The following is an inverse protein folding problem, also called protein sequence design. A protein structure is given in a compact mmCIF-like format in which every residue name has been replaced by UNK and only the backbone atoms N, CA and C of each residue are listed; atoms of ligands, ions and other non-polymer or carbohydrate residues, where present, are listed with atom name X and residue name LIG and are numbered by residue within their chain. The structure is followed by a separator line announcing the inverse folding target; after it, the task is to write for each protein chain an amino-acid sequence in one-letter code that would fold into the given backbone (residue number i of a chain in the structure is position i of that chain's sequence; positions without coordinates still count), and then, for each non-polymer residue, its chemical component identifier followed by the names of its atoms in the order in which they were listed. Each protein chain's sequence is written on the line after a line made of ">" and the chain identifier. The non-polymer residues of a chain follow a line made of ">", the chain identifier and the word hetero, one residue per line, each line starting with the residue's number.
data_IF_488289926148
#
_entry.id   IF_488289926148
#
_cell.length_a   1.000
_cell.length_b   1.000
_cell.length_c   1.000
_cell.angle_alpha   90.00
_cell.angle_beta   90.00
_cell.angle_gamma   90.00
#
_symmetry.space_group_name_H-M   'P 1'
#
loop_
_entity.id
_entity.type
_entity.pdbx_description
1 polymer ?
#
# COMPACT_ATOMS: atom_id res chain seq x y z
N UNK A 1 7.37 17.53 0.92
CA UNK A 1 6.85 15.81 -0.15
C UNK A 1 6.89 14.91 1.23
N UNK A 2 5.34 14.33 1.83
CA UNK A 2 5.63 13.31 1.85
C UNK A 2 6.49 11.71 1.80
N UNK A 3 6.82 10.84 2.77
CA UNK A 3 7.92 10.05 2.35
C UNK A 3 7.72 8.59 2.71
N UNK A 4 7.94 7.38 2.15
CA UNK A 4 7.33 5.95 2.49
C UNK A 4 8.78 5.60 2.80
N UNK A 5 8.69 4.82 3.75
CA UNK A 5 10.33 4.12 4.31
C UNK A 5 9.86 2.56 4.40
N UNK A 6 10.40 2.06 3.17
CA UNK A 6 10.42 0.71 3.90
C UNK A 6 11.90 0.03 4.58
N UNK A 7 11.27 -0.77 5.76
CA UNK A 7 12.71 -1.36 6.35
C UNK A 7 12.44 -2.71 6.32
N UNK A 8 13.80 -3.35 5.55
CA UNK A 8 13.33 -4.94 4.39
C UNK A 8 14.60 -6.07 5.45
N UNK A 9 14.51 -5.13 6.66
CA UNK A 9 16.27 -5.62 7.40
C UNK A 9 15.54 -5.58 8.87
N UNK A 10 15.34 -6.72 9.44
CA UNK A 10 15.66 -7.17 10.94
C UNK A 10 16.73 -6.29 11.76
N UNK A 11 16.93 -5.42 11.81
CA UNK A 11 18.44 -4.11 12.37
C UNK A 11 17.55 -3.26 13.36
N UNK A 12 17.30 -3.12 14.50
CA UNK A 12 17.28 -2.48 15.33
C UNK A 12 18.05 -1.15 15.66
N UNK A 13 19.60 -0.91 14.86
CA UNK A 13 20.37 -0.04 15.11
C UNK A 13 19.65 0.95 13.89
N UNK A 14 19.45 0.01 12.58
CA UNK A 14 18.40 1.32 11.19
C UNK A 14 17.67 2.03 11.72
N UNK A 15 16.07 0.81 12.39
CA UNK A 15 14.92 1.13 12.69
C UNK A 15 15.36 3.07 13.95
N UNK A 16 16.40 2.55 14.58
CA UNK A 16 16.80 3.83 15.78
C UNK A 16 16.85 5.01 15.01
N UNK A 17 17.94 4.79 14.00
CA UNK A 17 18.52 6.04 13.12
C UNK A 17 17.69 6.75 12.26
N UNK A 18 16.76 5.95 11.64
CA UNK A 18 15.37 6.14 10.91
C UNK A 18 14.57 7.05 11.64
N UNK A 19 13.82 6.86 13.28
CA UNK A 19 13.45 7.40 13.71
C UNK A 19 14.39 8.22 14.68
N UNK A 20 15.55 8.81 14.73
CA UNK A 20 15.71 10.05 15.19
C UNK A 20 15.88 10.72 13.95
N UNK A 21 16.46 10.35 12.93
CA UNK A 21 15.79 11.62 11.95
C UNK A 21 15.01 12.47 11.34
N UNK A 22 13.47 11.18 11.40
CA UNK A 22 12.17 11.81 11.46
C UNK A 22 11.91 12.64 12.39
N UNK A 23 12.36 12.28 14.17
CA UNK A 23 12.13 13.29 14.78
C UNK A 23 12.74 14.87 14.47
N UNK A 24 14.00 14.49 14.58
CA UNK A 24 14.76 15.60 14.32
C UNK A 24 14.65 17.28 12.93
N UNK A 25 13.93 15.93 11.97
CA UNK A 25 13.47 17.39 10.95
C UNK A 25 11.73 17.62 11.03
N UNK A 26 11.10 16.77 12.33
CA UNK A 26 10.04 17.20 12.23
C UNK A 26 8.73 16.39 11.60
N UNK A 27 9.14 15.44 10.73
CA UNK A 27 8.23 14.80 9.83
C UNK A 27 7.71 13.47 10.57
N UNK A 28 7.01 13.21 11.46
CA UNK A 28 6.41 12.10 11.60
C UNK A 28 5.02 12.43 11.25
N UNK A 29 4.31 12.81 11.11
CA UNK A 29 3.17 13.05 10.37
C UNK A 29 2.77 13.04 9.27
N UNK A 30 4.44 12.51 8.45
CA UNK A 30 4.24 12.53 6.85
C UNK A 30 5.21 11.81 6.21
N UNK A 31 5.95 10.91 7.47
CA UNK A 31 6.89 9.76 6.68
C UNK A 31 6.13 8.51 7.17
N UNK A 32 5.91 7.45 6.41
CA UNK A 32 5.04 6.49 6.64
C UNK A 32 6.54 5.16 6.88
N UNK A 33 6.13 4.39 8.14
CA UNK A 33 6.89 2.81 8.55
C UNK A 33 5.98 1.62 7.28
N UNK A 34 6.72 1.50 6.32
CA UNK A 34 6.45 0.21 5.60
C UNK A 34 7.41 -1.05 5.69
N UNK A 35 6.70 -2.09 6.06
CA UNK A 35 7.57 -3.63 6.19
C UNK A 35 6.37 -4.62 6.08
N UNK A 36 6.78 -5.84 5.26
CA UNK A 36 5.94 -6.78 4.79
C UNK A 36 5.73 -8.16 5.49
N UNK A 37 6.98 -7.53 6.54
CA UNK A 37 7.29 -8.32 8.01
C UNK A 37 6.89 -8.12 9.23
N UNK A 38 5.77 -8.78 9.71
CA UNK A 38 5.23 -8.09 10.86
C UNK A 38 6.31 -8.12 12.48
N UNK A 39 7.43 -9.00 12.33
CA UNK A 39 8.28 -8.43 13.59
C UNK A 39 8.84 -7.12 13.44
N UNK A 40 9.23 -6.85 12.07
CA UNK A 40 9.36 -5.51 12.00
C UNK A 40 9.12 -4.76 12.28
N UNK A 41 7.87 -4.60 11.80
CA UNK A 41 6.52 -3.46 11.91
C UNK A 41 6.43 -3.22 13.17
N UNK A 42 6.29 -4.22 14.39
CA UNK A 42 6.34 -3.98 15.66
C UNK A 42 7.48 -3.66 16.44
N UNK A 43 8.37 -4.03 15.69
CA UNK A 43 10.14 -2.87 16.30
C UNK A 43 9.50 -1.10 15.71
N UNK A 44 9.31 -1.26 14.36
CA UNK A 44 9.35 0.07 14.45
C UNK A 44 8.36 0.94 14.83
N UNK A 45 6.89 0.59 15.24
CA UNK A 45 6.01 0.92 16.23
C UNK A 45 6.52 0.89 16.99
N UNK A 46 7.15 0.07 17.81
CA UNK A 46 7.54 0.40 19.22
C UNK A 46 8.49 1.50 19.09
N UNK A 47 9.66 1.83 18.74
CA UNK A 47 10.79 2.83 18.27
C UNK A 47 9.97 4.37 17.77
N UNK A 48 9.59 4.20 17.16
CA UNK A 48 8.14 5.97 16.51
C UNK A 48 6.99 5.09 16.68
N UNK A 49 5.80 5.40 17.69
CA UNK A 49 4.21 4.84 17.62
C UNK A 49 3.71 6.07 16.80
N UNK A 50 4.60 7.91 16.33
CA UNK A 50 3.28 8.30 16.00
C UNK A 50 3.62 8.48 14.92
N UNK A 51 4.31 7.77 13.91
CA UNK A 51 4.92 7.41 12.42
C UNK A 51 3.25 7.05 11.90
N UNK A 52 2.77 7.04 10.99
CA UNK A 52 1.15 6.18 9.91
C UNK A 52 2.31 5.03 9.65
N UNK A 53 1.76 4.15 9.57
CA UNK A 53 1.96 2.38 9.31
C UNK A 53 1.83 1.94 8.38
N UNK A 54 2.01 0.73 7.37
CA UNK A 54 1.58 0.12 6.21
C UNK A 54 1.26 -1.25 6.60
N UNK A 55 0.41 -2.09 6.47
CA UNK A 55 -0.18 -3.10 6.49
C UNK A 55 1.18 -4.07 6.07
N UNK A 56 1.26 -5.04 6.85
CA UNK A 56 2.14 -6.42 7.05
C UNK A 56 1.31 -7.21 6.34
N UNK A 57 2.27 -8.70 5.57
CA UNK A 57 1.29 -9.13 5.06
C UNK A 57 0.84 -10.48 5.72
N UNK A 58 0.52 -10.98 6.98
CA UNK A 58 -0.60 -11.10 7.99
C UNK A 58 -1.82 -10.54 8.58
N UNK A 59 -1.60 -9.06 8.32
CA UNK A 59 -2.61 -8.00 8.28
C UNK A 59 -3.79 -8.03 6.88
N UNK A 60 -2.96 -7.98 6.34
CA UNK A 60 -3.55 -8.25 4.49
C UNK A 60 -4.14 -9.45 4.47
N UNK A 61 -3.82 -10.36 5.10
CA UNK A 61 -4.83 -11.75 5.21
C UNK A 61 -5.90 -11.65 6.06
N UNK A 62 -5.60 -11.01 7.13
CA UNK A 62 -6.79 -10.65 8.11
C UNK A 62 -7.76 -9.79 7.50
N UNK A 63 -7.18 -8.99 6.86
CA UNK A 63 -8.12 -7.68 6.23
C UNK A 63 -9.22 -8.35 5.21
N UNK A 64 -8.68 -9.67 4.26
CA UNK A 64 -9.57 -10.18 3.84
C UNK A 64 -10.48 -11.31 4.00
N UNK A 65 -9.74 -11.71 5.28
CA UNK A 65 -10.80 -12.79 5.37
C UNK A 65 -12.06 -11.95 6.43
N UNK A 66 -11.60 -10.72 7.31
CA UNK A 66 -12.83 -9.82 7.65
C UNK A 66 -13.34 -9.40 6.65
N UNK A 67 -13.09 -8.74 5.23
CA UNK A 67 -13.77 -8.23 4.23
C UNK A 67 -15.13 -9.30 3.75
N UNK A 68 -14.43 -10.87 3.53
CA UNK A 68 -15.09 -11.27 2.88
C UNK A 68 -16.39 -12.08 3.59
N UNK A 69 -15.81 -12.31 4.88
CA UNK A 69 -16.71 -13.06 5.89
C UNK A 69 -17.71 -11.84 6.33
N UNK A 70 -17.64 -10.25 6.14
CA UNK A 70 -18.98 -9.46 6.24
C UNK A 70 -18.15 -8.84 7.55
N UNK A 71 -17.10 -9.05 8.39
CA UNK A 71 -16.98 -8.79 9.69
C UNK A 71 -16.18 -7.11 9.55
N UNK A 72 -15.19 -6.79 8.46
CA UNK A 72 -14.83 -5.71 8.51
C UNK A 72 -15.53 -4.45 9.00
N UNK A 73 -16.56 -4.01 8.82
CA UNK A 73 -16.79 -3.05 9.83
C UNK A 73 -17.29 -3.03 10.92
N UNK A 74 -17.21 -3.94 11.56
CA UNK A 74 -17.46 -4.06 13.50
C UNK A 74 -15.51 -4.65 13.73
N UNK A 75 -14.71 -4.09 13.11
CA UNK A 75 -13.31 -4.41 13.51
C UNK A 75 -12.51 -2.92 13.30
N UNK A 76 -11.30 -2.36 14.18
CA UNK A 76 -11.07 -1.41 14.10
C UNK A 76 -9.75 -2.02 13.23
N UNK A 77 -9.11 -1.21 12.57
CA UNK A 77 -8.00 -1.08 11.49
C UNK A 77 -6.60 -0.09 11.90
N UNK A 78 -5.78 -0.34 12.88
CA UNK A 78 -4.99 0.54 12.95
C UNK A 78 -3.46 1.10 12.04
N UNK A 79 -3.55 0.59 10.77
CA UNK A 79 -2.86 0.86 9.91
C UNK A 79 -3.64 2.00 8.72
N UNK A 80 -2.50 2.84 8.32
CA UNK A 80 -2.91 4.39 7.49
C UNK A 80 -2.70 3.63 5.87
N UNK A 81 -2.16 2.31 5.55
CA UNK A 81 -1.82 2.28 4.17
C UNK A 81 -1.62 1.01 4.02
N UNK A 82 -2.99 0.55 2.89
CA UNK A 82 -2.52 -0.44 2.10
C UNK A 82 -1.78 -0.61 1.01
N UNK A 83 -0.79 -1.28 0.85
CA UNK A 83 0.36 -1.12 0.44
C UNK A 83 0.48 -2.53 -0.75
N UNK A 84 0.54 -2.51 -2.11
CA UNK A 84 0.83 -3.65 -2.66
C UNK A 84 0.48 -3.99 -4.32
N UNK A 85 0.87 -5.19 -4.80
CA UNK A 85 1.22 -5.17 -6.12
C UNK A 85 -0.02 -5.13 -6.69
N UNK A 86 -0.77 -5.13 -7.74
CA UNK A 86 -1.93 -5.78 -9.02
C UNK A 86 -1.08 -7.15 -9.20
N UNK A 87 -1.96 -8.08 -9.06
CA UNK A 87 -0.93 -9.48 -9.72
C UNK A 87 -1.17 -9.79 -10.82
N UNK A 88 -2.24 -9.02 -11.60
CA UNK A 88 -1.87 -9.35 -13.50
C UNK A 88 -0.84 -8.69 -13.71
N UNK A 89 -0.32 -7.53 -13.07
CA UNK A 89 0.72 -6.38 -13.54
C UNK A 89 1.98 -7.86 -13.12
N UNK A 90 2.29 -7.80 -12.07
CA UNK A 90 3.67 -8.53 -11.55
C UNK A 90 3.99 -9.74 -13.08
N UNK A 91 3.14 -10.35 -13.67
CA UNK A 91 3.49 -11.31 -14.66
C UNK A 91 4.75 -10.13 -16.33
N UNK A 92 4.79 -9.29 -16.18
CA UNK A 92 4.97 -8.25 -17.24
C UNK A 92 6.08 -7.63 -16.74
N UNK A 93 6.47 -7.14 -15.64
CA UNK A 93 7.53 -6.87 -14.65
C UNK A 93 8.15 -7.06 -13.96
N UNK A 94 7.54 -8.13 -13.13
CA UNK A 94 8.68 -9.21 -12.36
C UNK A 94 8.65 -10.79 -12.75
N UNK A 95 9.59 -11.52 -12.95
CA UNK A 95 9.67 -12.46 -13.24
C UNK A 95 9.58 -13.54 -11.68
N UNK A 96 8.38 -14.00 -11.51
CA UNK A 96 7.66 -14.54 -10.05
C UNK A 96 8.63 -16.04 -9.68
N UNK A 97 9.54 -15.66 -8.52
CA UNK A 97 10.13 -16.71 -8.18
C UNK A 97 9.59 -17.97 -7.87
N UNK A 98 8.16 -17.89 -7.29
CA UNK A 98 7.18 -19.36 -7.74
C UNK A 98 6.75 -19.57 -8.41
N UNK A 99 6.96 -20.80 -8.88
CA UNK A 99 6.35 -21.50 -9.97
C UNK A 99 4.80 -21.78 -10.34
N UNK A 100 4.10 -21.36 -8.68
CA UNK A 100 2.53 -21.31 -8.83
C UNK A 100 2.22 -19.77 -9.58
N UNK A 101 3.12 -18.75 -9.36
CA UNK A 101 2.31 -17.36 -9.93
C UNK A 101 2.82 -17.27 -11.15
N UNK A 102 3.12 -18.28 -11.71
CA UNK A 102 3.51 -18.45 -13.10
C UNK A 102 1.79 -18.65 -14.14
N UNK A 103 1.28 -19.39 -12.83
CA UNK A 103 0.09 -20.10 -13.57
C UNK A 103 -1.05 -18.85 -13.84
N UNK A 104 -1.50 -18.44 -14.99
CA UNK A 104 -2.31 -17.52 -15.80
C UNK A 104 -3.75 -17.50 -14.85
N UNK A 105 -4.50 -18.63 -14.36
CA UNK A 105 -5.43 -18.97 -13.53
C UNK A 105 -5.42 -18.65 -12.37
N UNK A 106 -3.84 -18.77 -11.49
CA UNK A 106 -3.63 -18.53 -10.27
C UNK A 106 -3.57 -16.77 -10.06
N UNK A 107 -2.82 -16.27 -10.92
CA UNK A 107 -2.80 -15.02 -10.85
C UNK A 107 -3.79 -13.91 -11.25
N UNK A 108 -4.87 -14.76 -12.34
CA UNK A 108 -5.96 -14.45 -12.04
C UNK A 108 -7.01 -14.32 -10.93
N UNK A 109 -7.34 -15.24 -10.23
CA UNK A 109 -7.80 -15.93 -8.94
C UNK A 109 -7.39 -15.07 -8.01
N UNK A 110 -5.99 -14.77 -8.05
CA UNK A 110 -5.29 -13.78 -6.67
C UNK A 110 -5.72 -12.07 -7.55
N UNK A 111 -5.66 -11.86 -8.74
CA UNK A 111 -5.91 -10.32 -8.92
C UNK A 111 -7.53 -9.97 -8.07
N UNK A 112 -8.26 -11.27 -9.08
CA UNK A 112 -9.86 -10.73 -8.35
C UNK A 112 -9.96 -11.21 -6.90
N UNK A 113 -9.33 -11.49 -6.19
CA UNK A 113 -8.93 -11.65 -4.43
C UNK A 113 -8.60 -10.47 -4.19
N UNK A 114 -7.55 -10.20 -4.40
CA UNK A 114 -6.70 -8.82 -3.89
C UNK A 114 -7.07 -7.15 -4.20
N UNK A 115 -7.84 -7.12 -5.73
CA UNK A 115 -8.46 -6.25 -6.31
C UNK A 115 -9.49 -5.84 -5.99
N UNK A 116 -9.88 -6.03 -5.23
CA UNK A 116 -11.63 -5.63 -4.57
C UNK A 116 -11.66 -4.17 -4.43
N UNK A 117 -12.59 -3.26 -5.57
CA UNK A 117 -13.24 -1.91 -5.57
C UNK A 117 -13.94 -1.38 -4.29
N UNK A 118 -14.64 -2.17 -4.07
CA UNK A 118 -15.84 -2.36 -2.92
C UNK A 118 -14.90 -2.11 -1.19
N UNK A 119 -13.66 -3.30 -1.03
CA UNK A 119 -12.72 -3.18 -0.41
C UNK A 119 -11.87 -1.89 -0.19
N UNK A 120 -11.64 -1.43 -1.32
CA UNK A 120 -10.56 0.01 -1.50
C UNK A 120 -11.16 1.05 -0.89
N UNK A 121 -12.87 1.16 -1.40
CA UNK A 121 -13.77 2.15 -0.90
C UNK A 121 -13.98 2.01 0.62
N UNK A 122 -13.90 1.09 0.83
CA UNK A 122 -14.13 0.88 2.61
C UNK A 122 -13.19 0.99 3.09
N UNK A 123 -12.20 0.99 2.89
CA UNK A 123 -10.65 1.44 3.14
C UNK A 123 -10.29 2.92 3.34
N UNK A 124 -10.71 3.56 2.08
CA UNK A 124 -10.52 5.19 1.57
C UNK A 124 -11.69 5.70 2.30
N UNK A 125 -12.80 4.81 2.81
CA UNK A 125 -13.57 5.77 3.41
C UNK A 125 -13.64 5.96 5.37
N UNK A 126 -12.69 5.05 5.35
CA UNK A 126 -12.06 5.29 6.74
C UNK A 126 -10.88 6.17 7.23
N UNK A 127 -10.14 6.51 6.04
CA UNK A 127 -9.10 7.43 6.20
C UNK A 127 -7.36 6.08 5.64
N UNK A 128 -8.04 5.10 5.19
CA UNK A 128 -6.73 4.64 5.14
C UNK A 128 -6.40 4.90 3.58
N UNK A 129 -5.17 4.60 3.17
CA UNK A 129 -4.55 5.26 1.77
C UNK A 129 -4.49 4.04 1.12
N UNK A 130 -4.88 3.85 0.26
CA UNK A 130 -4.44 2.30 -1.11
C UNK A 130 -3.29 2.74 -1.70
N UNK A 131 -2.47 1.93 -2.13
CA UNK A 131 -0.86 2.84 -3.04
C UNK A 131 -0.75 1.32 -3.88
N UNK A 132 -0.93 1.49 -4.97
CA UNK A 132 -0.76 0.09 -5.84
C UNK A 132 0.83 0.48 -6.53
N UNK A 133 1.38 -0.79 -6.64
CA UNK A 133 2.66 -1.02 -7.28
C UNK A 133 3.38 -1.67 -8.23
N UNK A 134 4.15 -1.85 -8.79
CA UNK A 134 4.69 -0.70 -9.63
C UNK A 134 4.03 -0.71 -10.73
N UNK A 135 3.40 0.50 -11.03
CA UNK A 135 2.65 0.42 -11.96
C UNK A 135 3.84 1.51 -12.88
N UNK A 136 3.85 1.24 -14.62
CA UNK A 136 4.67 2.41 -15.13
C UNK A 136 4.29 2.51 -16.64
N UNK A 137 3.05 1.84 -17.02
CA UNK A 137 2.04 2.20 -18.11
C UNK A 137 1.15 3.25 -17.67
N UNK A 138 0.38 3.61 -18.68
CA UNK A 138 -0.85 4.55 -18.74
C UNK A 138 -1.79 3.33 -18.76
N UNK A 139 -1.61 2.34 -18.73
CA UNK A 139 -3.39 1.17 -18.81
C UNK A 139 -2.97 0.95 -17.25
N UNK A 140 -1.50 0.71 -16.54
CA UNK A 140 -1.40 0.30 -15.12
C UNK A 140 -2.08 1.61 -14.22
N UNK A 141 -2.00 2.72 -14.61
CA UNK A 141 -2.52 3.74 -13.81
C UNK A 141 -3.71 4.20 -14.19
N UNK A 142 -4.26 3.93 -14.87
CA UNK A 142 -5.92 3.72 -15.08
C UNK A 142 -6.28 2.64 -14.43
N UNK A 143 -5.37 1.58 -14.60
CA UNK A 143 -6.23 0.44 -13.71
C UNK A 143 -6.73 0.30 -12.23
N UNK A 144 -5.33 1.24 -11.85
CA UNK A 144 -4.87 1.71 -10.31
C UNK A 144 -6.19 2.21 -9.48
N UNK A 145 -6.04 3.40 -10.46
CA UNK A 145 -7.32 4.50 -10.11
C UNK A 145 -8.42 3.68 -10.49
N UNK A 146 -8.88 3.06 -11.46
CA UNK A 146 -10.10 2.18 -11.75
C UNK A 146 -10.56 1.58 -10.44
N UNK A 147 -9.22 1.01 -9.72
CA UNK A 147 -9.85 0.33 -8.72
C UNK A 147 -10.43 0.70 -7.33
N UNK A 148 -9.71 2.36 -7.39
CA UNK A 148 -10.26 2.98 -6.68
C UNK A 148 -9.31 3.42 -5.28
N UNK A 149 -8.11 2.91 -6.15
CA UNK A 149 -6.55 3.52 -5.38
C UNK A 149 -6.55 4.95 -5.34
N UNK A 150 -6.15 5.21 -3.89
CA UNK A 150 -5.49 6.69 -3.51
C UNK A 150 -4.51 6.98 -3.83
N UNK A 151 -3.37 6.49 -4.45
CA UNK A 151 -2.30 6.62 -4.83
C UNK A 151 -1.27 5.83 -5.71
N UNK A 152 -0.80 5.63 -6.24
CA UNK A 152 -0.04 4.50 -7.18
C UNK A 152 1.60 5.38 -6.97
N UNK A 153 2.49 3.68 -7.12
CA UNK A 153 4.01 3.61 -7.06
C UNK A 153 4.31 3.33 -8.22
N UNK A 154 5.34 4.08 -8.89
CA UNK A 154 5.93 4.25 -10.21
C UNK A 154 8.03 4.50 -10.18
N UNK A 155 8.01 3.83 -11.03
CA UNK A 155 9.74 3.91 -11.31
C UNK A 155 9.46 5.50 -13.13
N UNK A 156 8.70 6.10 -13.04
CA UNK A 156 8.11 6.63 -14.16
C UNK A 156 7.20 8.16 -13.59
N UNK A 157 7.94 8.83 -12.54
CA UNK A 157 7.14 10.00 -11.98
C UNK A 157 6.93 10.95 -12.70
N UNK A 158 7.30 11.06 -13.67
CA UNK A 158 7.14 12.14 -14.68
C UNK A 158 5.47 12.16 -15.42
N UNK A 159 5.96 10.84 -15.97
CA UNK A 159 4.68 9.89 -17.18
C UNK A 159 3.39 10.06 -16.18
N UNK A 160 3.35 9.66 -14.81
CA UNK A 160 2.31 9.90 -13.85
C UNK A 160 1.92 10.84 -13.91
N UNK A 161 2.65 12.02 -13.81
CA UNK A 161 2.01 13.88 -13.48
C UNK A 161 1.22 13.78 -14.77
N UNK A 162 1.36 13.77 -16.18
CA UNK A 162 1.50 13.65 -17.46
C UNK A 162 0.34 13.23 -17.58
N UNK A 163 -0.14 11.85 -17.13
CA UNK A 163 -1.20 10.96 -16.87
C UNK A 163 -2.00 11.86 -16.23
N UNK A 164 -1.70 12.24 -15.14
CA UNK A 164 -2.96 13.19 -14.08
C UNK A 164 -3.37 14.24 -14.36
N UNK A 165 -2.07 14.89 -15.67
CA UNK A 165 -3.13 16.02 -15.84
C UNK A 165 -4.15 16.07 -16.99
N UNK A 166 -3.69 14.88 -17.94
CA UNK A 166 -4.60 14.33 -19.11
C UNK A 166 -6.00 13.74 -17.77
N UNK A 167 -6.16 13.06 -16.92
CA UNK A 167 -7.27 12.40 -16.37
C UNK A 167 -7.03 13.33 -14.96
N UNK A 168 -7.42 14.07 -14.64
CA UNK A 168 -7.24 14.61 -13.43
C UNK A 168 -8.30 14.03 -12.40
N UNK A 169 -8.07 13.90 -10.92
CA UNK A 169 -8.51 12.74 -10.09
C UNK A 169 -10.18 13.34 -9.60
N UNK A 170 -11.31 13.14 -9.29
CA UNK A 170 -12.07 13.07 -8.89
C UNK A 170 -12.01 14.53 -7.40
N UNK A 171 -12.18 15.61 -7.48
CA UNK A 171 -12.11 16.22 -5.84
C UNK A 171 -12.29 15.54 -4.88
N UNK A 172 -11.42 15.31 -4.22
CA UNK A 172 -11.66 14.67 -2.69
C UNK A 172 -12.75 15.42 -1.83
N UNK A 173 -13.79 14.72 -1.23
CA UNK A 173 -14.62 15.26 -0.21
C UNK A 173 -13.80 15.76 0.43
N UNK A 174 -14.49 17.23 1.14
CA UNK A 174 -13.91 18.36 1.99
C UNK A 174 -14.12 17.13 2.95
N UNK A 175 -12.54 17.52 4.01
CA UNK A 175 -12.64 16.94 5.34
C UNK A 175 -13.50 17.71 6.12
N UNK A 176 -14.30 17.02 6.52
CA UNK A 176 -15.13 17.95 7.89
C UNK A 176 -14.06 17.76 9.06
#
# INVERSE_FOLDING_TARGET
>A
MPINVEIKEDNEMLIKKVSELVKRYNREDITVWASVKSHIMKKCRKENPSMPFAFTVPRVVQLLLLYYSGLLPFVSVGESFLQGYIPSIINRTFIPESPILRSRIVVSLLDKVLMQKQLFKHLAARGIQVHLFVCNEDSDFQRAFSLGATGVMTDYPSRLRDYLTRHPPPPRPASQ
#
